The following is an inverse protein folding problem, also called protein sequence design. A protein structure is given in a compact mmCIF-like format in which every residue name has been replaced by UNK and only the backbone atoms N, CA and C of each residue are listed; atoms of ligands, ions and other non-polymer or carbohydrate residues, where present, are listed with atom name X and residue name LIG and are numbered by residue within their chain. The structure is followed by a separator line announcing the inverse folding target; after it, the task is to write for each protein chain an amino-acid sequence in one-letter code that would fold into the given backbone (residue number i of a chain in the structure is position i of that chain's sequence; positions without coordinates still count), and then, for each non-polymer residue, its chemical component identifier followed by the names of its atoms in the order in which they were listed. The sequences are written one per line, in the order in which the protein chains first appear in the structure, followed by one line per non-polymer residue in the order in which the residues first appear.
data_IF_493905070479
#
_entry.id   IF_493905070479
#
_cell.length_a   1.000
_cell.length_b   1.000
_cell.length_c   1.000
_cell.angle_alpha   90.00
_cell.angle_beta   90.00
_cell.angle_gamma   90.00
#
_symmetry.space_group_name_H-M   'P 1'
#
loop_
_entity.id
_entity.type
_entity.pdbx_description
1 polymer ?
#
# COMPACT_ATOMS: atom_id res chain seq x y z
N UNK A 1 10.42 -11.63 26.80
CA UNK A 1 10.49 -10.93 26.48
C UNK A 1 10.59 -10.80 26.75
N UNK A 2 10.65 -10.83 26.87
CA UNK A 2 10.83 -10.24 26.61
C UNK A 2 11.15 -10.24 26.26
N UNK A 3 10.22 -9.81 25.94
CA UNK A 3 10.82 -9.16 25.50
C UNK A 3 10.45 -8.98 24.84
N UNK A 4 10.60 -9.19 24.71
CA UNK A 4 10.87 -8.32 24.28
C UNK A 4 10.99 -7.69 24.54
N UNK A 5 10.26 -8.13 24.30
CA UNK A 5 10.29 -7.44 23.81
C UNK A 5 10.10 -7.72 23.78
N UNK A 6 9.30 -7.57 23.34
CA UNK A 6 9.45 -8.10 23.86
C UNK A 6 8.89 -7.62 23.98
N UNK A 7 8.56 -7.66 23.43
CA UNK A 7 8.63 -7.35 23.95
C UNK A 7 8.44 -7.28 24.43
N UNK A 8 8.14 -7.53 23.72
CA UNK A 8 8.21 -7.63 24.27
C UNK A 8 7.63 -7.73 23.96
N UNK A 9 7.10 -8.50 23.75
CA UNK A 9 6.68 -8.12 24.06
C UNK A 9 6.31 -8.39 23.85
N UNK A 10 5.67 -8.38 24.00
CA UNK A 10 5.20 -8.31 23.10
C UNK A 10 4.86 -8.94 22.78
N UNK A 11 4.90 -8.37 22.78
CA UNK A 11 3.87 -8.95 21.77
C UNK A 11 4.11 -8.15 21.40
N UNK A 12 4.38 -8.60 21.34
CA UNK A 12 3.75 -8.01 20.37
C UNK A 12 3.29 -9.08 19.12
N UNK A 13 2.23 -9.11 18.59
CA UNK A 13 2.03 -10.09 17.73
C UNK A 13 1.86 -8.90 16.41
N UNK A 14 3.02 -8.17 15.85
CA UNK A 14 2.59 -7.69 14.73
C UNK A 14 3.55 -8.58 14.10
N UNK A 15 2.91 -8.99 12.71
CA UNK A 15 2.95 -10.12 11.70
C UNK A 15 4.25 -9.52 10.94
N UNK A 16 5.04 -10.64 10.28
CA UNK A 16 6.32 -10.26 9.75
C UNK A 16 5.64 -8.90 8.55
N UNK A 17 6.72 -8.04 8.17
CA UNK A 17 6.68 -6.88 7.16
C UNK A 17 6.75 -7.67 5.59
N UNK A 18 6.23 -7.32 4.86
CA UNK A 18 6.35 -8.10 3.38
C UNK A 18 6.61 -6.96 2.33
N UNK A 19 7.64 -7.14 0.95
CA UNK A 19 7.09 -6.01 0.22
C UNK A 19 6.43 -6.62 -0.92
N UNK A 20 5.72 -5.83 -1.49
CA UNK A 20 5.21 -5.89 -2.88
C UNK A 20 5.97 -6.09 -3.74
N UNK A 21 5.69 -6.38 -4.87
CA UNK A 21 6.61 -5.94 -6.35
C UNK A 21 6.17 -4.53 -6.69
N UNK A 22 6.87 -3.59 -6.86
CA UNK A 22 6.32 -2.59 -7.80
C UNK A 22 6.58 -2.41 -8.82
N UNK A 23 5.74 -1.90 -9.81
CA UNK A 23 5.98 -1.41 -11.06
C UNK A 23 5.66 0.19 -11.78
N UNK A 24 6.24 -0.04 -12.58
CA UNK A 24 6.18 1.65 -13.21
C UNK A 24 6.33 2.58 -12.53
N UNK A 25 7.08 2.42 -11.49
CA UNK A 25 7.64 3.68 -10.43
C UNK A 25 9.41 3.46 -10.80
N UNK A 26 9.74 4.58 -9.97
CA UNK A 26 11.45 4.73 -9.80
C UNK A 26 11.88 4.71 -8.99
N UNK A 27 11.35 4.72 -7.78
CA UNK A 27 11.73 4.94 -6.42
C UNK A 27 10.35 4.34 -5.93
N UNK A 28 11.10 4.20 -4.10
CA UNK A 28 9.99 3.72 -3.18
C UNK A 28 9.56 2.45 -3.07
N UNK A 29 8.62 1.85 -2.43
CA UNK A 29 8.47 0.78 -1.56
C UNK A 29 6.66 0.58 -1.65
N UNK A 30 6.46 -0.44 -1.38
CA UNK A 30 5.16 -0.74 -0.96
C UNK A 30 5.31 -1.79 0.04
N UNK A 31 5.09 -1.64 1.47
CA UNK A 31 5.28 -2.65 2.17
C UNK A 31 3.73 -3.34 3.14
N UNK A 32 3.49 -4.40 3.65
CA UNK A 32 1.99 -4.56 4.00
C UNK A 32 2.78 -5.75 5.26
N UNK A 33 1.65 -5.57 6.37
CA UNK A 33 1.72 -6.81 7.41
C UNK A 33 0.00 -7.05 7.47
N UNK A 34 0.11 -8.12 7.73
CA UNK A 34 -1.14 -8.74 8.10
C UNK A 34 -1.51 -9.08 9.36
N UNK A 35 -2.65 -8.84 10.07
CA UNK A 35 -2.92 -9.12 11.81
C UNK A 35 -4.52 -9.05 11.42
N UNK A 36 -4.90 -10.27 12.26
CA UNK A 36 -6.33 -10.42 12.34
C UNK A 36 -7.35 -10.57 11.40
N UNK A 37 -6.42 -11.42 10.04
CA UNK A 37 -7.51 -10.79 9.08
C UNK A 37 -7.34 -10.06 8.12
N UNK A 38 -6.39 -8.20 8.95
CA UNK A 38 -6.29 -7.45 7.83
C UNK A 38 -4.98 -7.31 7.45
N UNK A 39 -5.09 -6.77 6.40
CA UNK A 39 -3.65 -6.32 5.61
C UNK A 39 -3.42 -5.00 6.21
N UNK A 40 -2.18 -4.57 6.09
CA UNK A 40 -2.12 -3.01 6.66
C UNK A 40 -1.20 -2.88 5.46
N UNK A 41 -1.31 -1.88 4.76
CA UNK A 41 -0.42 -1.81 3.30
C UNK A 41 -0.06 0.11 3.18
N UNK A 42 1.06 -0.07 3.28
CA UNK A 42 1.72 1.74 3.29
C UNK A 42 3.03 1.74 1.98
N UNK A 43 2.46 2.41 1.78
CA UNK A 43 3.12 3.38 0.38
C UNK A 43 3.94 4.25 1.19
N UNK A 44 4.93 4.08 0.30
CA UNK A 44 6.50 4.50 0.97
C UNK A 44 7.27 5.33 -0.01
N UNK A 45 7.32 7.04 0.03
CA UNK A 45 8.46 7.71 -0.73
C UNK A 45 8.41 6.87 -2.64
N UNK A 46 6.76 7.17 -2.92
CA UNK A 46 6.93 6.11 -3.86
C UNK A 46 6.77 7.10 -5.37
N UNK A 47 7.53 7.16 -6.40
CA UNK A 47 7.94 7.96 -7.33
C UNK A 47 7.12 7.74 -8.76
N UNK A 48 5.88 7.54 -9.33
CA UNK A 48 5.25 7.13 -10.59
C UNK A 48 6.09 7.33 -11.56
N UNK A 49 6.39 6.45 -12.78
CA UNK A 49 6.92 6.93 -13.99
C UNK A 49 6.06 7.15 -15.11
N UNK A 50 4.49 7.25 -14.88
CA UNK A 50 3.47 7.37 -16.36
C UNK A 50 2.13 7.79 -15.01
N UNK A 51 2.19 8.92 -16.03
CA UNK A 51 0.84 9.58 -15.71
C UNK A 51 -0.09 9.23 -16.56
N UNK A 52 -1.23 8.16 -16.17
CA UNK A 52 -2.08 7.78 -16.93
C UNK A 52 -3.07 7.34 -15.76
N UNK A 53 -4.18 6.53 -16.53
CA UNK A 53 -5.19 5.63 -16.12
C UNK A 53 -4.92 4.31 -16.07
N UNK A 54 -5.00 3.62 -14.91
CA UNK A 54 -4.91 2.31 -14.20
C UNK A 54 -3.62 1.80 -14.55
N UNK A 55 -2.57 2.53 -14.05
CA UNK A 55 -1.31 2.35 -13.80
C UNK A 55 -1.05 1.11 -13.09
N UNK A 56 -0.52 -0.20 -13.12
CA UNK A 56 -0.11 -0.82 -12.23
C UNK A 56 1.22 -0.47 -11.38
N UNK A 57 0.93 -0.43 -10.32
CA UNK A 57 1.84 0.06 -9.17
C UNK A 57 2.40 -1.08 -8.18
N UNK A 58 1.47 -1.92 -7.67
CA UNK A 58 2.25 -2.86 -6.97
C UNK A 58 1.25 -4.50 -7.48
N UNK A 59 2.26 -5.32 -7.15
CA UNK A 59 1.72 -6.83 -7.13
C UNK A 59 1.72 -7.53 -6.02
N UNK A 60 1.10 -8.69 -5.98
CA UNK A 60 1.95 -9.70 -4.86
C UNK A 60 1.23 -9.47 -3.59
N UNK A 61 0.19 -8.76 -4.00
CA UNK A 61 -0.82 -8.22 -2.53
C UNK A 61 -1.87 -9.15 -2.23
N UNK A 62 -2.40 -9.39 -1.10
CA UNK A 62 -3.33 -9.94 -0.57
C UNK A 62 -4.55 -10.07 -0.97
N UNK A 63 -4.96 -10.98 -1.74
CA UNK A 63 -7.13 -10.18 -2.39
C UNK A 63 -7.92 -9.71 -1.17
N UNK A 64 -8.14 -8.37 -1.37
CA UNK A 64 -9.28 -7.69 -0.58
C UNK A 64 -10.17 -8.40 -0.70
N UNK A 65 -11.38 -8.41 0.48
CA UNK A 65 -12.63 -8.67 0.62
C UNK A 65 -13.42 -7.59 0.06
N UNK A 66 -13.05 -6.56 0.09
CA UNK A 66 -13.95 -5.59 -0.48
C UNK A 66 -12.57 -4.39 -1.28
N UNK A 67 -13.45 -3.76 -1.90
CA UNK A 67 -13.08 -3.00 -3.19
C UNK A 67 -12.13 -1.52 -2.23
N UNK A 68 -10.90 -1.33 -2.59
CA UNK A 68 -10.42 0.49 -2.11
C UNK A 68 -10.33 1.09 -3.29
N UNK A 69 -10.55 2.41 -2.65
CA UNK A 69 -10.52 3.48 -4.00
C UNK A 69 -10.38 5.16 -2.84
N UNK A 70 -9.02 5.68 -2.92
CA UNK A 70 -8.72 6.75 -1.98
C UNK A 70 -7.75 7.64 -2.90
N UNK A 71 -8.12 8.80 -2.28
CA UNK A 71 -7.36 10.01 -3.38
C UNK A 71 -5.85 9.81 -2.99
N UNK A 72 -5.21 10.37 -3.73
CA UNK A 72 -3.91 10.62 -4.20
C UNK A 72 -3.04 12.44 -4.30
N UNK A 73 -2.41 12.49 -2.83
CA UNK A 73 -2.00 14.07 -2.93
C UNK A 73 -0.46 13.94 -3.06
N UNK A 74 0.10 15.04 -3.45
CA UNK A 74 1.81 15.48 -3.20
C UNK A 74 2.14 15.82 -1.63
N UNK A 75 2.71 14.98 -1.34
CA UNK A 75 3.42 15.23 0.16
C UNK A 75 4.04 16.63 0.19
N UNK A 76 4.16 17.02 -0.61
CA UNK A 76 4.88 18.49 -0.61
C UNK A 76 4.06 19.76 -0.37
N UNK A 77 3.13 19.70 -1.51
CA UNK A 77 2.09 20.66 -2.11
C UNK A 77 0.79 20.65 -1.97
N UNK A 78 0.16 19.63 -1.35
CA UNK A 78 -1.21 19.17 -1.32
C UNK A 78 -1.69 19.62 -2.27
N UNK A 79 -1.36 18.93 -3.47
CA UNK A 79 -1.62 18.75 -5.18
C UNK A 79 -2.20 17.67 -5.27
N UNK A 80 -3.58 17.44 -5.52
CA UNK A 80 -4.02 15.88 -6.07
C UNK A 80 -3.49 15.61 -7.04
N UNK A 81 -2.81 14.38 -7.26
CA UNK A 81 -2.11 13.52 -8.09
C UNK A 81 -2.69 12.34 -8.95
N UNK A 82 -4.26 12.02 -8.13
CA UNK A 82 -5.29 11.07 -8.53
C UNK A 82 -5.88 10.35 -7.38
N UNK A 83 -5.65 9.32 -8.20
CA UNK A 83 -6.67 8.43 -7.00
C UNK A 83 -5.99 7.06 -7.53
N UNK A 84 -5.91 6.30 -6.03
CA UNK A 84 -5.51 4.84 -5.94
C UNK A 84 -6.92 3.78 -5.73
N UNK A 85 -6.57 2.65 -6.62
CA UNK A 85 -7.44 1.79 -6.11
C UNK A 85 -7.38 0.15 -5.99
N UNK A 86 -7.75 -0.96 -5.59
CA UNK A 86 -7.59 -2.05 -5.19
C UNK A 86 -8.77 -2.73 -4.76
N UNK A 87 -9.05 -3.36 -6.14
CA UNK A 87 -10.48 -4.13 -6.26
C UNK A 87 -10.37 -5.46 -5.60
N UNK A 88 -11.46 -5.62 -5.38
CA UNK A 88 -11.74 -6.91 -4.82
C UNK A 88 -11.49 -8.20 -5.30
N UNK A 89 -10.97 -9.06 -4.77
CA UNK A 89 -9.95 -10.29 -5.07
C UNK A 89 -8.89 -10.08 -6.32
N UNK A 90 -8.52 -8.84 -6.07
CA UNK A 90 -7.31 -8.57 -7.02
C UNK A 90 -6.48 -8.20 -5.95
N UNK A 91 -4.61 -9.09 -6.37
CA UNK A 91 -3.74 -9.18 -5.85
C UNK A 91 -2.90 -8.01 -6.45
N UNK A 92 -3.04 -7.09 -6.88
CA UNK A 92 -2.41 -5.90 -7.91
C UNK A 92 -3.24 -4.98 -7.49
N UNK A 93 -2.33 -3.62 -7.06
CA UNK A 93 -3.40 -2.26 -6.88
C UNK A 93 -2.85 -1.57 -7.67
N UNK A 94 -3.51 -0.12 -7.91
CA UNK A 94 -3.46 0.95 -9.39
C UNK A 94 -3.99 2.28 -9.21
N UNK A 95 -2.65 3.12 -10.13
CA UNK A 95 -3.23 4.42 -9.66
C UNK A 95 -3.75 4.99 -11.11
N UNK A 96 -4.71 5.85 -10.87
CA UNK A 96 -4.90 6.95 -11.72
C UNK A 96 -4.22 8.17 -11.53
N UNK A 97 -3.53 8.63 -12.67
CA UNK A 97 -2.71 9.58 -12.31
C UNK A 97 -3.53 11.28 -13.30
N UNK A 98 -3.07 12.45 -12.55
CA UNK A 98 -3.00 13.07 -13.32
C UNK A 98 -1.78 14.09 -13.61
N UNK A 99 -1.68 13.97 -12.33
CA UNK A 99 0.11 14.29 -12.25
C UNK A 99 1.10 13.78 -11.84
N UNK A 100 2.30 14.12 -11.59
CA UNK A 100 3.37 12.53 -11.55
C UNK A 100 3.65 13.35 -9.84
N UNK A 101 4.17 12.81 -9.15
CA UNK A 101 4.64 13.19 -7.40
C UNK A 101 5.02 12.53 -7.01
N UNK A 102 5.53 12.60 -5.35
CA UNK A 102 5.52 11.79 -4.21
C UNK A 102 4.66 10.60 -3.68
N UNK A 103 4.41 9.84 -3.69
CA UNK A 103 3.42 9.40 -2.74
C UNK A 103 3.77 9.07 -1.32
N UNK A 104 3.08 9.41 -0.44
CA UNK A 104 2.87 8.42 0.83
C UNK A 104 1.63 8.36 1.14
N UNK A 105 0.88 7.01 1.20
CA UNK A 105 -0.05 6.67 1.50
C UNK A 105 0.11 5.45 2.32
N UNK A 106 -1.34 5.26 3.09
CA UNK A 106 -1.50 3.84 4.62
C UNK A 106 -2.95 3.51 3.81
N UNK A 107 -2.97 2.34 3.97
CA UNK A 107 -4.61 1.79 3.43
C UNK A 107 -4.48 0.23 4.09
N UNK A 108 -5.94 -0.14 4.80
CA UNK A 108 -6.27 -1.08 5.18
C UNK A 108 -7.43 -1.96 4.31
N UNK A 109 -7.57 -3.55 4.36
CA UNK A 109 -8.59 -3.73 3.72
C UNK A 109 -8.48 -5.27 4.88
N UNK A 110 -9.89 -6.41 5.17
CA UNK A 110 -9.91 -6.94 5.34
C UNK A 110 -9.58 -8.23 4.38
N UNK A 111 -9.12 -9.40 4.41
CA UNK A 111 -8.17 -10.39 3.25
C UNK A 111 -9.77 -11.57 2.73
N UNK A 112 -9.72 -11.34 1.85
CA UNK A 112 -10.73 -12.52 1.16
C UNK A 112 -9.90 -13.78 1.57
N UNK A 113 -10.57 -14.60 1.91
CA UNK A 113 -11.10 -15.88 2.57
C UNK A 113 -11.30 -17.11 1.50
#
# INVERSE_FOLDING_TARGET
MFVRYIFLNGSLNLSEQHEATINNVRGGAVVYRIKNGICYVCIINLIPNIKANSVLIASDLPKPAVSCMLPITSNASNIVLGNMYHDQGNTSMFFNLVEIGTVYLSYCYPILI
#
